data_IF_056090652700
#
_entry.id   IF_056090652700
#
_cell.length_a   1.000
_cell.length_b   1.000
_cell.length_c   1.000
_cell.angle_alpha   90.00
_cell.angle_beta   90.00
_cell.angle_gamma   90.00
#
_symmetry.space_group_name_H-M   'P 1'
#
loop_
_entity.id
_entity.type
_entity.pdbx_description
1 polymer ?
#
# COMPACT_ATOMS: atom_id res chain seq x y z
N UNK A 1 49.38 -19.86 4.96
CA UNK A 1 49.48 -18.97 5.94
C UNK A 1 49.64 -17.70 5.61
N UNK A 2 48.74 -16.66 5.93
CA UNK A 2 49.07 -15.63 5.24
C UNK A 2 50.02 -14.94 6.30
N UNK A 3 50.88 -14.37 5.94
CA UNK A 3 51.88 -13.31 6.89
C UNK A 3 51.21 -12.09 7.91
N UNK A 4 50.66 -11.43 6.64
CA UNK A 4 49.90 -10.36 7.05
C UNK A 4 49.10 -10.08 8.37
N UNK A 5 49.34 -9.62 9.35
CA UNK A 5 48.66 -9.32 10.69
C UNK A 5 47.17 -8.94 10.27
N UNK A 6 46.21 -9.36 11.38
CA UNK A 6 44.44 -9.44 11.16
C UNK A 6 44.37 -7.83 10.78
N UNK A 7 45.12 -6.87 11.68
CA UNK A 7 44.74 -5.46 11.72
C UNK A 7 45.36 -4.64 10.59
N UNK A 8 46.48 -4.94 9.79
CA UNK A 8 46.91 -4.59 8.14
C UNK A 8 46.22 -4.76 7.48
N UNK A 9 45.72 -6.15 7.14
CA UNK A 9 44.33 -5.98 6.26
C UNK A 9 42.61 -5.26 6.88
N UNK A 10 42.12 -5.25 8.06
CA UNK A 10 41.27 -4.30 8.66
C UNK A 10 42.08 -3.21 8.00
N UNK A 11 42.68 -2.27 8.07
CA UNK A 11 43.35 -1.07 7.91
C UNK A 11 43.11 -1.16 5.89
N UNK A 12 43.53 -1.77 5.82
CA UNK A 12 43.52 -2.24 3.92
C UNK A 12 42.25 -2.29 3.28
N UNK A 13 40.95 -2.92 4.25
CA UNK A 13 39.97 -2.75 3.76
C UNK A 13 39.18 -1.27 3.94
N UNK A 14 39.59 -0.78 4.71
CA UNK A 14 38.68 0.56 5.30
C UNK A 14 39.35 1.74 4.54
N UNK A 15 40.79 1.24 4.02
CA UNK A 15 41.50 2.34 3.01
C UNK A 15 40.87 2.23 1.53
N UNK A 16 40.40 1.20 1.08
CA UNK A 16 39.69 0.58 0.00
C UNK A 16 38.39 1.74 0.00
N UNK A 17 37.89 1.26 0.87
CA UNK A 17 36.20 1.62 1.04
C UNK A 17 36.36 3.30 1.06
N UNK A 18 37.18 4.04 1.98
CA UNK A 18 37.71 5.17 2.04
C UNK A 18 38.12 5.74 0.46
N UNK A 19 38.59 5.14 -0.52
CA UNK A 19 39.22 5.49 -1.79
C UNK A 19 37.96 5.63 -2.56
N UNK A 20 37.12 4.45 -2.51
CA UNK A 20 35.70 4.04 -3.21
C UNK A 20 34.90 5.50 -2.91
N UNK A 21 34.59 5.53 -1.53
CA UNK A 21 33.78 6.58 -1.44
C UNK A 21 34.08 8.38 -2.16
N UNK A 22 35.28 8.39 -2.14
CA UNK A 22 36.37 9.85 -2.80
C UNK A 22 36.05 9.71 -3.92
N UNK A 23 36.25 8.37 -4.87
CA UNK A 23 36.16 8.54 -6.30
C UNK A 23 34.67 8.37 -6.72
N UNK A 24 33.90 7.74 -6.44
CA UNK A 24 32.52 7.14 -6.84
C UNK A 24 31.41 7.63 -6.00
N UNK A 25 31.64 8.52 -4.88
CA UNK A 25 30.74 9.30 -3.67
C UNK A 25 30.28 8.18 -2.85
N UNK A 26 29.94 8.81 -1.67
CA UNK A 26 28.67 8.35 -1.00
C UNK A 26 27.08 7.46 -1.40
N UNK A 27 27.52 6.21 -0.80
CA UNK A 27 25.92 5.71 -1.32
C UNK A 27 24.73 6.07 -0.18
N UNK A 28 24.83 6.95 0.79
CA UNK A 28 24.30 7.80 1.72
C UNK A 28 22.99 8.24 0.38
N UNK A 29 21.80 8.45 0.76
CA UNK A 29 20.73 9.36 0.27
C UNK A 29 20.39 10.18 1.27
N UNK A 30 20.45 11.29 0.61
CA UNK A 30 19.92 12.81 1.77
C UNK A 30 18.77 13.27 2.10
N UNK A 31 18.12 12.28 2.50
CA UNK A 31 16.47 12.62 3.21
C UNK A 31 16.29 13.53 4.07
N UNK A 32 15.63 14.97 3.85
CA UNK A 32 14.61 14.61 3.10
C UNK A 32 14.78 15.16 1.60
N UNK A 33 16.04 16.10 1.33
CA UNK A 33 16.19 16.94 -0.11
C UNK A 33 16.56 15.97 -1.26
N UNK A 34 16.65 13.98 -0.95
CA UNK A 34 16.67 13.55 -1.75
C UNK A 34 16.08 12.27 -1.42
N UNK A 35 15.18 11.61 -2.23
CA UNK A 35 14.37 10.99 -1.84
C UNK A 35 14.92 9.40 -2.97
N UNK A 36 15.03 7.83 -2.54
CA UNK A 36 14.72 6.68 -3.29
C UNK A 36 13.25 6.83 -3.61
N UNK A 37 13.01 6.23 -4.97
CA UNK A 37 12.42 5.99 -5.36
C UNK A 37 11.95 4.08 -4.78
N UNK A 38 10.66 4.01 -4.56
CA UNK A 38 9.91 2.86 -3.87
C UNK A 38 10.11 1.81 -4.63
N UNK A 39 10.53 1.18 -3.85
CA UNK A 39 10.63 -0.83 -5.05
C UNK A 39 8.95 -0.69 -5.80
N UNK A 40 8.72 -1.29 -6.76
CA UNK A 40 7.27 -1.56 -7.70
C UNK A 40 6.43 -2.31 -6.73
N UNK A 41 6.68 -2.94 -5.80
CA UNK A 41 5.93 -4.13 -5.19
C UNK A 41 6.43 -3.28 -3.82
N UNK A 42 6.23 -1.67 -3.26
CA UNK A 42 6.29 -1.24 -1.62
C UNK A 42 5.16 -1.35 -0.70
N UNK A 43 5.32 -1.91 0.25
CA UNK A 43 3.75 -2.24 0.67
C UNK A 43 3.94 -0.23 1.89
N UNK A 44 3.36 0.85 1.14
CA UNK A 44 2.95 1.72 1.82
C UNK A 44 1.79 2.06 2.49
N UNK A 45 0.86 2.93 2.05
CA UNK A 45 -0.44 3.02 2.56
C UNK A 45 -1.34 2.19 1.71
N UNK A 46 -2.65 2.20 2.50
CA UNK A 46 -3.55 1.16 1.53
C UNK A 46 -4.00 2.48 1.06
N UNK A 47 -4.67 2.08 0.03
CA UNK A 47 -5.94 3.11 -0.51
C UNK A 47 -7.11 2.59 -1.20
N UNK A 48 -8.11 2.89 -0.52
CA UNK A 48 -9.79 2.51 -1.39
C UNK A 48 -10.31 3.04 -2.32
N UNK A 49 -10.54 2.33 -2.86
CA UNK A 49 -11.59 3.00 -4.41
C UNK A 49 -13.26 2.22 -3.71
N UNK A 50 -13.90 3.42 -3.63
CA UNK A 50 -15.33 3.08 -2.46
C UNK A 50 -15.88 2.65 -3.53
N UNK A 51 -16.28 3.11 -4.75
CA UNK A 51 -16.86 2.70 -5.99
C UNK A 51 -16.98 0.85 -5.61
N UNK A 52 -16.17 0.25 -5.40
CA UNK A 52 -15.64 -1.43 -5.74
C UNK A 52 -16.58 -1.79 -4.70
N UNK A 53 -16.42 -1.16 -3.08
CA UNK A 53 -16.67 -1.94 -1.94
C UNK A 53 -18.04 -2.27 -1.55
N UNK A 54 -18.30 -3.42 -1.58
CA UNK A 54 -19.66 -3.76 -1.39
C UNK A 54 -20.31 -4.32 0.32
N UNK A 55 -18.99 -3.51 1.37
CA UNK A 55 -18.92 -4.02 2.38
C UNK A 55 -19.44 -5.34 2.58
N UNK A 56 -18.60 -6.46 2.36
CA UNK A 56 -18.80 -7.58 2.73
C UNK A 56 -17.94 -7.88 3.90
N UNK A 57 -17.18 -6.97 4.35
CA UNK A 57 -16.93 -7.53 5.68
C UNK A 57 -15.71 -8.53 5.61
N UNK A 58 -15.09 -9.18 4.84
CA UNK A 58 -14.02 -9.45 4.40
C UNK A 58 -12.60 -9.23 5.11
N UNK A 59 -12.14 -8.25 4.53
CA UNK A 59 -10.65 -7.45 4.72
C UNK A 59 -10.92 -7.33 6.60
N UNK A 60 -12.31 -7.14 7.17
CA UNK A 60 -12.06 -7.12 8.72
C UNK A 60 -12.00 -8.41 9.23
N UNK A 61 -13.15 -8.96 8.96
CA UNK A 61 -12.66 -10.94 9.83
C UNK A 61 -10.88 -11.29 9.41
N UNK A 62 -10.47 -10.71 7.90
CA UNK A 62 -8.79 -11.51 8.04
C UNK A 62 -8.08 -10.63 8.66
N UNK A 63 -8.39 -9.60 8.92
CA UNK A 63 -7.08 -8.62 9.79
C UNK A 63 -6.78 -9.06 10.85
N UNK A 64 -5.55 -9.66 11.63
CA UNK A 64 -5.09 -10.00 12.46
C UNK A 64 -5.42 -9.12 13.82
N UNK A 65 -4.80 -7.43 13.39
CA UNK A 65 -4.90 -6.54 14.41
C UNK A 65 -6.17 -6.10 14.42
N UNK A 66 -7.45 -6.35 13.97
CA UNK A 66 -8.32 -5.49 14.33
C UNK A 66 -8.79 -4.26 13.84
N UNK A 67 -7.60 -4.03 12.96
CA UNK A 67 -7.66 -2.10 12.41
C UNK A 67 -8.55 -1.74 11.51
N UNK A 68 -9.20 -2.40 10.69
CA UNK A 68 -10.82 -1.71 9.88
C UNK A 68 -11.96 -2.03 10.88
N UNK A 69 -12.40 -0.72 10.52
CA UNK A 69 -14.03 -0.87 10.90
C UNK A 69 -14.75 -0.57 9.67
N UNK A 70 -16.08 -1.03 9.34
CA UNK A 70 -16.77 -1.10 7.98
C UNK A 70 -18.17 -1.13 8.83
N UNK A 71 -18.55 0.10 7.91
CA UNK A 71 -20.30 0.20 8.71
C UNK A 71 -20.99 0.26 6.88
N UNK A 72 -22.23 -0.32 6.72
CA UNK A 72 -22.81 -0.04 5.65
C UNK A 72 -24.46 -0.61 6.07
N UNK A 73 -24.87 -0.31 4.76
CA UNK A 73 -26.66 -0.61 4.86
C UNK A 73 -27.06 -1.16 3.84
N UNK A 74 -28.04 -1.39 3.73
CA UNK A 74 -28.99 -1.99 2.40
C UNK A 74 -29.94 -1.19 2.12
N UNK A 75 -29.26 -0.71 0.77
CA UNK A 75 -30.50 0.44 -0.11
C UNK A 75 -30.96 -1.18 -1.47
N UNK A 76 -31.86 -0.20 -2.05
CA UNK A 76 -32.58 -0.90 -3.42
C UNK A 76 -32.26 -0.08 -4.16
N UNK A 77 -31.06 -0.89 -4.71
CA UNK A 77 -30.78 -0.35 -6.49
C UNK A 77 -31.81 -0.94 -7.54
N UNK A 78 -31.72 0.17 -8.46
CA UNK A 78 -32.59 -0.14 -10.28
C UNK A 78 -31.85 -1.87 -10.45
N UNK A 79 -33.32 -2.47 -11.40
CA UNK A 79 -33.06 -3.69 -12.01
C UNK A 79 -32.29 -3.77 -13.25
N UNK A 80 -31.30 -4.64 -13.24
CA UNK A 80 -29.95 -4.50 -14.41
C UNK A 80 -30.52 -4.29 -15.78
N UNK A 81 -31.65 -4.99 -15.63
CA UNK A 81 -32.73 -5.33 -16.91
C UNK A 81 -34.23 -4.55 -16.98
N UNK A 82 -35.01 -4.03 -18.02
CA UNK A 82 -36.25 -3.79 -18.02
C UNK A 82 -37.01 -4.08 -17.55
N UNK A 83 -37.92 -3.92 -16.82
CA UNK A 83 -38.75 -4.73 -15.85
C UNK A 83 -38.60 -5.60 -14.92
N UNK A 84 -37.16 -5.53 -14.67
CA UNK A 84 -36.74 -6.74 -13.25
C UNK A 84 -37.10 -5.98 -11.90
N UNK A 85 -36.87 -6.76 -11.15
CA UNK A 85 -36.94 -6.97 -9.48
C UNK A 85 -35.53 -5.71 -9.15
N UNK A 86 -36.08 -5.15 -8.26
CA UNK A 86 -35.43 -3.91 -7.30
C UNK A 86 -34.32 -5.05 -6.79
N UNK A 87 -33.21 -4.93 -6.54
CA UNK A 87 -31.95 -5.79 -5.54
C UNK A 87 -31.51 -4.88 -4.39
N UNK A 88 -31.76 -5.60 -3.89
CA UNK A 88 -30.90 -5.34 -2.66
C UNK A 88 -29.13 -5.36 -2.81
N UNK A 89 -28.49 -4.13 -2.30
CA UNK A 89 -27.09 -4.12 -2.70
C UNK A 89 -26.70 -3.16 -1.38
N UNK A 90 -25.65 -3.50 -0.57
CA UNK A 90 -25.04 -2.83 -0.08
C UNK A 90 -24.34 -1.55 -0.17
N UNK A 91 -24.28 -0.38 0.60
CA UNK A 91 -24.33 0.54 0.90
C UNK A 91 -22.74 0.68 1.45
N UNK A 92 -21.53 1.63 1.38
CA UNK A 92 -20.85 1.62 2.10
C UNK A 92 -21.07 3.16 3.17
N UNK A 93 -21.11 3.19 4.34
CA UNK A 93 -21.77 4.17 5.11
C UNK A 93 -19.69 4.76 5.55
N UNK A 94 -19.10 3.57 6.28
CA UNK A 94 -17.89 4.41 6.80
C UNK A 94 -16.94 3.16 6.20
N UNK A 95 -15.61 3.34 6.58
CA UNK A 95 -14.67 2.44 6.12
C UNK A 95 -13.59 3.61 6.81
N UNK A 96 -12.70 2.90 7.83
CA UNK A 96 -11.72 3.35 8.67
C UNK A 96 -10.70 2.07 8.23
N UNK A 97 -9.40 2.82 8.43
CA UNK A 97 -8.03 2.11 9.30
C UNK A 97 -7.48 3.03 9.66
N UNK A 98 -7.03 1.92 11.26
CA UNK A 98 -6.80 2.20 11.62
C UNK A 98 -5.02 1.83 12.20
N UNK A 99 -3.87 3.06 11.10
CA UNK A 99 -2.71 2.97 11.02
C UNK A 99 -1.79 3.26 12.79
N UNK A 100 -2.23 3.03 13.49
CA UNK A 100 -1.61 2.62 14.70
C UNK A 100 -0.83 1.43 15.37
N UNK A 101 -2.50 0.91 14.42
CA UNK A 101 -2.37 -0.74 15.02
C UNK A 101 -1.91 -1.60 13.63
N UNK A 102 -2.11 -0.99 12.48
CA UNK A 102 -2.28 -2.11 11.01
C UNK A 102 -0.45 -2.34 11.17
N UNK A 103 -0.25 -3.68 10.74
CA UNK A 103 0.97 -4.24 10.79
C UNK A 103 1.52 -3.93 8.93
N UNK A 104 0.61 -3.32 8.36
CA UNK A 104 0.89 -3.64 6.92
C UNK A 104 1.23 -5.27 6.11
N UNK A 105 0.19 -5.81 6.67
CA UNK A 105 0.37 -7.54 5.91
C UNK A 105 0.02 -7.58 4.77
N UNK A 106 -0.87 -6.52 3.83
CA UNK A 106 -1.71 -6.78 2.94
C UNK A 106 -2.48 -8.15 3.04
N UNK A 107 -3.39 -9.08 3.68
CA UNK A 107 -4.19 -9.83 3.78
C UNK A 107 -5.60 -9.04 3.53
N UNK A 108 -5.97 -8.01 3.81
CA UNK A 108 -7.29 -7.04 3.46
C UNK A 108 -7.09 -6.95 1.96
N UNK A 109 -5.82 -6.75 1.16
CA UNK A 109 -6.02 -6.18 0.13
C UNK A 109 -6.17 -7.35 -0.76
N UNK A 110 -5.44 -8.58 -0.74
CA UNK A 110 -5.16 -10.03 -1.32
C UNK A 110 -6.73 -10.34 -1.08
N UNK A 111 -7.11 -10.70 -0.02
CA UNK A 111 -8.80 -11.21 0.18
C UNK A 111 -9.92 -10.19 -0.28
N UNK A 112 -9.79 -9.35 -1.04
CA UNK A 112 -10.63 -8.26 -1.12
C UNK A 112 -11.13 -8.82 -2.98
N UNK A 113 -12.64 -9.66 -3.16
CA UNK A 113 -12.67 -9.73 -4.60
C UNK A 113 -13.34 -9.17 -5.09
N UNK A 114 -13.50 -7.94 -4.77
CA UNK A 114 -14.10 -6.83 -5.63
C UNK A 114 -13.09 -5.67 -5.77
N UNK A 115 -11.70 -5.83 -5.45
CA UNK A 115 -10.51 -4.84 -5.58
C UNK A 115 -11.03 -3.56 -5.32
N UNK A 116 -11.34 -3.72 -4.04
CA UNK A 116 -11.88 -1.90 -3.29
C UNK A 116 -10.51 -1.35 -2.99
N UNK A 117 -9.17 -2.39 -2.56
CA UNK A 117 -8.13 -1.97 -1.69
C UNK A 117 -6.96 -2.23 -2.56
N UNK A 118 -5.66 -1.31 -2.45
CA UNK A 118 -4.79 -1.06 -3.28
C UNK A 118 -3.82 -0.91 -2.41
N UNK A 119 -2.39 -0.99 -2.68
CA UNK A 119 -1.36 -0.78 -2.10
C UNK A 119 -0.97 0.98 -2.63
N UNK A 120 -1.02 2.23 -1.92
CA UNK A 120 -0.10 3.10 -2.47
C UNK A 120 1.57 3.27 -1.83
N UNK A 121 2.55 4.16 -2.68
CA UNK A 121 3.75 3.50 -2.34
C UNK A 121 4.61 4.41 -1.18
N UNK A 122 3.17 5.43 -0.83
CA UNK A 122 3.50 6.33 -0.14
C UNK A 122 3.36 5.99 1.26
N UNK A 123 3.81 6.31 2.27
CA UNK A 123 4.73 5.95 3.69
C UNK A 123 4.89 7.45 4.56
N UNK A 124 5.14 8.69 4.08
CA UNK A 124 5.17 9.74 5.09
C UNK A 124 3.78 10.95 5.32
N UNK A 125 2.91 10.00 6.36
CA UNK A 125 2.01 9.81 6.74
C UNK A 125 1.72 10.44 8.27
N UNK A 126 3.01 10.41 8.82
CA UNK A 126 3.09 10.63 9.87
C UNK A 126 2.41 11.96 10.72
N UNK A 127 1.94 11.55 12.15
CA UNK A 127 1.11 12.62 12.59
C UNK A 127 1.34 12.69 14.08
N UNK A 128 1.18 14.08 14.45
CA UNK A 128 1.42 14.32 15.98
C UNK A 128 0.48 13.48 17.15
N UNK A 129 -0.38 13.36 16.49
CA UNK A 129 -1.66 12.35 17.37
C UNK A 129 -1.96 11.30 16.45
N UNK A 130 -1.98 10.31 17.83
CA UNK A 130 -2.54 9.03 17.68
C UNK A 130 -3.74 8.91 16.75
N UNK A 131 -4.75 9.58 17.17
CA UNK A 131 -6.27 9.58 16.52
C UNK A 131 -6.27 10.17 15.43
N UNK A 132 -5.27 10.82 14.94
CA UNK A 132 -5.08 11.31 13.52
C UNK A 132 -4.16 10.32 12.55
N UNK A 133 -4.22 9.10 13.34
CA UNK A 133 -3.86 7.79 12.38
C UNK A 133 -5.09 7.09 12.15
N UNK A 134 -5.94 7.32 12.64
CA UNK A 134 -7.30 6.72 12.04
C UNK A 134 -7.69 7.74 10.53
N UNK A 135 -7.41 6.89 9.17
CA UNK A 135 -7.76 7.48 7.96
C UNK A 135 -9.17 6.70 7.28
N UNK A 136 -9.76 8.03 7.58
CA UNK A 136 -11.42 7.52 7.15
C UNK A 136 -11.09 7.58 5.60
N UNK A 137 -12.94 6.75 4.69
CA UNK A 137 -12.55 6.44 3.48
C UNK A 137 -12.53 7.31 2.77
N UNK A 138 -12.50 8.82 3.13
CA UNK A 138 -12.09 10.13 2.28
C UNK A 138 -10.69 10.21 2.35
N UNK A 139 -9.80 9.91 3.08
CA UNK A 139 -8.45 10.03 3.37
C UNK A 139 -7.63 9.01 2.64
N UNK A 140 -8.44 7.53 2.72
CA UNK A 140 -8.32 6.26 2.15
C UNK A 140 -8.42 6.36 0.83
N UNK A 141 -9.44 7.16 -0.20
CA UNK A 141 -10.02 7.63 -1.40
C UNK A 141 -8.49 8.57 -1.40
N UNK A 142 -8.01 9.34 -0.91
CA UNK A 142 -7.34 10.54 -2.19
C UNK A 142 -5.90 9.64 -2.24
N UNK A 143 -5.61 8.77 -1.15
CA UNK A 143 -4.69 7.59 -1.85
C UNK A 143 -4.40 7.12 -2.90
N UNK A 144 -5.84 6.99 -3.48
CA UNK A 144 -5.59 6.33 -4.81
C UNK A 144 -5.13 6.82 -6.06
N UNK A 145 -4.85 8.32 -6.24
CA UNK A 145 -4.52 8.79 -6.93
C UNK A 145 -2.85 8.90 -7.16
N UNK A 146 -2.52 7.98 -5.82
CA UNK A 146 -0.68 7.62 -5.74
C UNK A 146 -0.37 6.37 -6.25
N UNK A 147 -1.34 5.73 -6.50
CA UNK A 147 -1.52 4.25 -7.05
C UNK A 147 -0.99 3.86 -8.15
N UNK A 148 0.04 3.30 -8.63
CA UNK A 148 0.76 3.37 -9.64
C UNK A 148 0.05 2.19 -10.55
N UNK A 149 0.12 2.41 -11.59
CA UNK A 149 -0.66 1.41 -12.32
C UNK A 149 0.04 -0.05 -12.69
N UNK A 150 -0.84 -0.98 -12.64
CA UNK A 150 -0.30 -2.34 -12.76
C UNK A 150 0.60 -2.78 -13.48
N UNK A 151 2.23 -2.77 -13.45
CA UNK A 151 3.09 -3.39 -14.77
C UNK A 151 2.62 -4.92 -14.49
N UNK A 152 2.93 -5.71 -15.37
CA UNK A 152 3.07 -7.02 -15.55
C UNK A 152 5.01 -7.59 -15.05
N UNK A 153 4.84 -8.10 -14.09
CA UNK A 153 6.26 -9.29 -13.68
C UNK A 153 6.52 -9.73 -14.92
N UNK A 154 5.49 -10.25 -15.55
CA UNK A 154 5.88 -11.44 -16.39
C UNK A 154 5.79 -11.10 -17.84
N UNK A 155 6.67 -11.23 -18.44
CA UNK A 155 7.10 -10.97 -20.33
C UNK A 155 5.94 -11.79 -20.45
N UNK A 156 5.34 -10.72 -21.23
CA UNK A 156 4.01 -11.89 -22.13
C UNK A 156 2.61 -11.82 -21.01
N UNK A 157 2.65 -11.52 -20.26
CA UNK A 157 1.39 -11.54 -19.24
C UNK A 157 0.43 -10.16 -19.44
N UNK A 158 -0.63 -10.73 -20.19
CA UNK A 158 -1.57 -9.62 -20.00
C UNK A 158 -1.82 -9.19 -19.03
N UNK A 159 -1.79 -7.69 -18.76
CA UNK A 159 -2.18 -7.06 -17.92
C UNK A 159 -3.85 -6.60 -18.58
N UNK A 160 -4.78 -7.00 -17.61
CA UNK A 160 -6.20 -7.07 -17.69
C UNK A 160 -6.15 -5.62 -17.37
N UNK A 161 -6.06 -4.78 -17.91
CA UNK A 161 -6.55 -2.72 -17.65
C UNK A 161 -7.49 -2.74 -16.91
N UNK A 162 -7.30 -2.70 -15.67
CA UNK A 162 -8.15 -2.08 -14.76
C UNK A 162 -9.85 -0.88 -15.24
N UNK A 163 -10.25 -1.96 -15.50
CA UNK A 163 -11.46 -1.05 -15.58
C UNK A 163 -11.95 -0.03 -14.39
N UNK A 164 -11.59 1.36 -14.24
CA UNK A 164 -11.60 1.97 -13.27
C UNK A 164 -13.49 2.31 -14.16
N UNK A 165 -14.03 1.98 -13.40
CA UNK A 165 -15.47 2.64 -13.82
C UNK A 165 -15.63 4.07 -13.97
N UNK A 166 -15.86 4.98 -15.10
CA UNK A 166 -16.05 6.40 -15.27
C UNK A 166 -17.09 6.54 -14.99
#
# INVERSE_FOLDING_TARGET
MSLVPGVIKGLGLTFKELSKTVTKGAETVQYPHEKEDPAPRARGVIALHEENCTSCMLCVRECPDWCIYIEGHKTLAPPRRAGGKPRSVNKLDRFDIDYSLCMYCGICVEVCPFEALFWSPEYEYSEPKIADLLHDKTRLGEWMDTVPDFESYEPGAEIKAKKVPR
#
